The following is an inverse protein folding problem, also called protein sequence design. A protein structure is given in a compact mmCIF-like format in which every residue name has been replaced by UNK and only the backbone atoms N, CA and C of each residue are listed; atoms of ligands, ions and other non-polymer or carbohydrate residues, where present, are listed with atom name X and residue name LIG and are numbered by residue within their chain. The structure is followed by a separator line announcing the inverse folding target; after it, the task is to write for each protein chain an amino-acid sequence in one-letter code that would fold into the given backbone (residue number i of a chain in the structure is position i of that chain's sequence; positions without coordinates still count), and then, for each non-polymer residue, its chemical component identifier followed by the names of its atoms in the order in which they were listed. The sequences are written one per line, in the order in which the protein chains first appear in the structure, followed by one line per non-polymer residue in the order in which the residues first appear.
data_IF_401285019004
#
_entry.id   IF_401285019004
#
_cell.length_a   1.000
_cell.length_b   1.000
_cell.length_c   1.000
_cell.angle_alpha   90.00
_cell.angle_beta   90.00
_cell.angle_gamma   90.00
#
_symmetry.space_group_name_H-M   'P 1'
#
loop_
_entity.id
_entity.type
_entity.pdbx_description
1 polymer ?
#
# COMPACT_ATOMS: atom_id res chain seq x y z
N UNK A 1 -26.80 14.52 3.03
CA UNK A 1 -26.31 14.75 2.24
C UNK A 1 -25.17 13.72 1.09
N UNK A 2 -25.66 13.20 0.70
CA UNK A 2 -24.60 12.25 -0.08
C UNK A 2 -23.82 12.75 -0.93
N UNK A 3 -22.29 12.46 -1.20
CA UNK A 3 -21.27 12.81 -2.21
C UNK A 3 -21.55 12.29 -3.05
N UNK A 4 -21.39 12.62 -4.42
CA UNK A 4 -21.50 11.97 -5.56
C UNK A 4 -20.26 12.45 -6.12
N UNK A 5 -19.60 10.81 -6.48
CA UNK A 5 -18.78 10.64 -7.89
C UNK A 5 -17.50 11.53 -7.43
N UNK A 6 -16.14 10.49 -7.18
CA UNK A 6 -15.09 10.82 -7.77
C UNK A 6 -14.86 9.36 -8.43
N UNK A 7 -14.09 9.28 -9.89
CA UNK A 7 -13.57 10.44 -11.17
C UNK A 7 -13.26 9.16 -12.03
N UNK A 8 -14.27 9.45 -13.01
CA UNK A 8 -13.63 8.48 -14.22
C UNK A 8 -12.80 9.09 -15.09
N UNK A 9 -11.36 9.04 -15.26
CA UNK A 9 -10.44 8.49 -16.48
C UNK A 9 -8.67 9.31 -16.00
N UNK A 10 -8.02 8.49 -16.38
CA UNK A 10 -6.62 8.48 -16.45
C UNK A 10 -5.68 7.69 -15.76
N UNK A 11 -4.51 6.77 -16.64
CA UNK A 11 -3.64 6.04 -16.09
C UNK A 11 -3.00 7.04 -14.81
N UNK A 12 -2.81 6.46 -13.61
CA UNK A 12 -1.62 7.31 -12.66
C UNK A 12 -1.95 6.76 -11.35
N UNK A 13 -2.98 6.88 -10.33
CA UNK A 13 -3.06 7.17 -9.77
C UNK A 13 -4.09 7.16 -8.74
N UNK A 14 -4.51 5.78 -8.23
CA UNK A 14 -5.51 5.34 -7.45
C UNK A 14 -5.27 5.38 -6.11
N UNK A 15 -5.50 6.10 -5.08
CA UNK A 15 -5.46 6.48 -3.61
C UNK A 15 -6.84 5.55 -3.15
N UNK A 16 -6.89 4.36 -2.15
CA UNK A 16 -7.61 3.60 -1.93
C UNK A 16 -7.07 3.46 0.19
N UNK A 17 -8.20 3.21 0.60
CA UNK A 17 -8.22 2.59 2.24
C UNK A 17 -8.32 1.00 1.96
N UNK A 18 -7.38 0.33 2.10
CA UNK A 18 -7.39 -0.78 2.73
C UNK A 18 -6.41 -0.91 4.00
N UNK A 19 -7.09 -1.08 4.91
CA UNK A 19 -6.88 -1.28 6.50
C UNK A 19 -6.91 0.15 7.01
N UNK A 20 -7.45 1.35 6.49
CA UNK A 20 -7.30 2.19 7.18
C UNK A 20 -5.92 2.79 7.09
N UNK A 21 -5.34 2.51 5.73
CA UNK A 21 -3.51 3.14 5.25
C UNK A 21 -3.91 3.73 4.29
N UNK A 22 -3.73 4.64 3.90
CA UNK A 22 -3.25 5.29 2.98
C UNK A 22 -2.60 4.89 1.88
N UNK A 23 -2.37 4.67 0.60
CA UNK A 23 -1.59 4.21 -0.51
C UNK A 23 -1.88 4.71 -1.57
N UNK A 24 -0.57 5.26 -2.47
CA UNK A 24 -0.51 4.94 -3.92
C UNK A 24 -0.13 4.37 -4.31
N UNK A 25 -0.44 3.85 -5.59
CA UNK A 25 0.21 2.93 -7.04
C UNK A 25 0.17 3.90 -8.20
N UNK A 26 1.46 3.63 -8.81
CA UNK A 26 1.47 3.81 -10.15
C UNK A 26 2.28 3.14 -10.87
N UNK A 27 2.63 3.71 -12.32
CA UNK A 27 3.31 1.75 -13.14
C UNK A 27 5.16 3.04 -12.89
N UNK A 28 5.71 2.08 -13.19
CA UNK A 28 7.56 2.52 -13.23
C UNK A 28 7.47 1.67 -14.33
N UNK A 29 8.24 2.77 -15.24
CA UNK A 29 8.51 2.13 -16.57
C UNK A 29 10.22 1.94 -16.30
N UNK A 30 11.26 2.13 -15.51
CA UNK A 30 12.05 1.62 -15.29
C UNK A 30 12.47 0.57 -14.60
N UNK A 31 11.56 -0.07 -13.68
CA UNK A 31 11.06 -1.61 -13.46
C UNK A 31 10.01 -2.26 -13.88
N UNK A 32 9.85 -1.46 -14.89
CA UNK A 32 8.27 -2.51 -15.55
C UNK A 32 7.00 -3.00 -14.54
N UNK A 33 7.51 -2.20 -13.71
CA UNK A 33 6.11 -2.90 -13.17
C UNK A 33 5.33 -2.16 -12.27
N UNK A 34 4.10 -2.18 -11.29
CA UNK A 34 3.69 -1.06 -11.09
C UNK A 34 4.08 -1.37 -9.47
N UNK A 35 3.86 -0.20 -9.02
CA UNK A 35 4.55 0.38 -7.04
C UNK A 35 3.53 0.42 -6.24
N UNK A 36 3.65 -0.21 -5.29
CA UNK A 36 2.53 0.44 -4.53
C UNK A 36 3.28 1.11 -3.15
N UNK A 37 2.62 2.18 -2.62
CA UNK A 37 3.42 2.27 -1.24
C UNK A 37 2.44 2.78 -0.79
N UNK A 38 3.00 3.59 0.70
CA UNK A 38 2.20 3.91 1.96
C UNK A 38 3.26 5.13 2.12
N UNK A 39 2.65 6.67 2.85
CA UNK A 39 3.67 7.25 3.54
C UNK A 39 3.89 6.99 4.91
N UNK A 40 2.67 6.30 5.72
CA UNK A 40 2.59 5.81 6.75
C UNK A 40 3.94 4.47 7.12
N UNK A 41 4.17 4.03 5.95
CA UNK A 41 4.68 2.72 5.86
C UNK A 41 5.93 2.55 4.72
N UNK A 42 6.39 4.17 4.89
CA UNK A 42 7.91 4.98 4.08
C UNK A 42 8.96 3.72 3.68
N UNK A 43 9.00 2.28 4.58
CA UNK A 43 10.00 1.44 4.50
C UNK A 43 9.27 0.50 3.59
N UNK A 44 8.39 0.03 3.36
CA UNK A 44 7.62 -0.78 2.27
C UNK A 44 7.21 -0.26 0.87
N UNK A 45 7.39 -0.84 0.07
CA UNK A 45 6.64 -0.95 -1.40
C UNK A 45 6.27 -2.32 -1.60
N UNK A 46 5.39 -2.32 -2.13
CA UNK A 46 4.49 -3.49 -3.06
C UNK A 46 4.84 -3.41 -4.53
N UNK A 47 5.06 -4.22 -5.08
CA UNK A 47 5.54 -4.45 -6.93
C UNK A 47 4.83 -5.48 -7.44
N UNK A 48 4.32 -5.41 -8.53
CA UNK A 48 4.30 -6.57 -9.43
C UNK A 48 4.22 -5.74 -11.47
N UNK A 49 4.80 -6.76 -11.40
CA UNK A 49 5.05 -6.23 -13.25
C UNK A 49 3.21 -6.51 -14.11
N UNK A 50 2.18 -7.35 -13.72
CA UNK A 50 1.13 -7.66 -14.66
C UNK A 50 -0.15 -6.67 -14.06
N UNK A 51 -0.97 -6.31 -12.50
CA UNK A 51 -1.13 -5.85 -11.91
C UNK A 51 -1.06 -4.70 -10.60
N UNK A 52 -1.42 -3.40 -10.87
CA UNK A 52 -1.59 -2.80 -9.70
C UNK A 52 -2.17 -3.00 -8.35
N UNK A 53 -2.98 -4.17 -8.52
CA UNK A 53 -3.63 -4.45 -7.32
C UNK A 53 -2.71 -5.88 -6.63
N UNK A 54 -2.22 -6.38 -7.64
CA UNK A 54 -1.27 -7.91 -6.92
C UNK A 54 -0.33 -6.49 -6.33
N UNK A 55 0.78 -5.40 -7.01
CA UNK A 55 1.11 -4.79 -6.39
C UNK A 55 0.88 -4.19 -4.70
N UNK A 56 -0.66 -3.96 -4.77
CA UNK A 56 -1.35 -3.11 -3.78
C UNK A 56 -1.31 -4.28 -2.72
N UNK A 57 -1.67 -5.44 -3.06
CA UNK A 57 -1.82 -6.91 -1.86
C UNK A 57 0.00 -7.67 -1.54
N UNK A 58 0.56 -7.27 -2.34
CA UNK A 58 1.82 -7.63 -1.79
C UNK A 58 2.25 -6.12 -1.01
N UNK A 59 1.91 -4.82 -1.16
CA UNK A 59 2.30 -3.49 0.06
C UNK A 59 1.50 -4.23 1.19
N UNK A 60 0.02 -4.33 1.56
CA UNK A 60 -0.80 -4.76 2.44
C UNK A 60 -0.18 -5.80 3.30
N UNK A 61 0.17 -7.24 2.51
CA UNK A 61 0.96 -8.09 3.47
C UNK A 61 1.63 -8.12 3.79
N UNK A 62 3.02 -7.25 3.27
CA UNK A 62 4.26 -6.67 4.00
C UNK A 62 3.79 -5.50 5.21
N UNK A 63 3.02 -4.97 4.97
CA UNK A 63 2.58 -3.94 6.22
C UNK A 63 1.64 -4.68 7.53
N UNK A 64 0.50 -5.73 6.89
CA UNK A 64 0.35 -6.94 8.06
C UNK A 64 1.43 -7.74 8.75
N UNK A 65 2.38 -8.53 8.12
CA UNK A 65 3.60 -8.83 8.52
C UNK A 65 3.76 -7.58 9.58
N UNK A 66 4.53 -6.95 9.57
CA UNK A 66 4.94 -5.54 10.21
C UNK A 66 4.18 -5.67 11.76
N UNK A 67 2.70 -5.28 11.19
CA UNK A 67 2.10 -5.26 12.28
C UNK A 67 2.06 -6.34 13.09
N UNK A 68 1.78 -7.54 12.75
CA UNK A 68 1.78 -8.89 13.29
C UNK A 68 3.27 -8.99 14.14
N UNK A 69 4.03 -8.30 13.33
CA UNK A 69 5.43 -8.72 14.31
C UNK A 69 6.18 -7.60 15.99
N UNK A 70 5.45 -6.16 15.14
CA UNK A 70 5.67 -5.38 16.23
C UNK A 70 4.37 -5.72 17.61
N UNK A 71 3.92 -6.53 18.06
CA UNK A 71 3.40 -6.89 19.35
C UNK A 71 4.15 -7.51 20.52
N UNK A 72 5.29 -7.90 19.67
CA UNK A 72 6.50 -8.94 20.79
C UNK A 72 7.60 -7.93 21.17
N UNK A 73 8.24 -7.32 19.48
CA UNK A 73 8.82 -6.40 20.09
C UNK A 73 8.83 -5.08 21.39
N UNK A 74 7.80 -5.16 21.70
CA UNK A 74 7.44 -3.72 22.24
C UNK A 74 7.16 -4.13 23.73
N UNK A 75 7.20 -5.97 23.96
CA UNK A 75 6.22 -6.33 25.50
C UNK A 75 8.26 -6.37 25.75
N UNK A 76 9.04 -7.23 24.76
CA UNK A 76 10.13 -7.47 24.86
C UNK A 76 11.33 -6.45 25.82
N UNK A 77 10.70 -5.20 25.30
CA UNK A 77 11.43 -4.04 26.04
C UNK A 77 11.25 -3.69 27.25
N UNK A 78 9.92 -4.09 27.71
CA UNK A 78 9.22 -3.54 28.82
C UNK A 78 9.48 -4.49 29.74
N UNK A 79 10.04 -5.78 29.75
CA UNK A 79 10.07 -7.39 30.43
C UNK A 79 11.74 -6.88 31.24
#
# INVERSE_FOLDING_TARGET
MKNPARNSGGDGDIDRRLLEVEWDTHWSPPERAFIASSAEFATLTGRDAGSALAAITDLEDKIRRVLMFEPHRLLEKLS
#
